data_IF_433561944152
#
_entry.id   IF_433561944152
#
_cell.length_a   1.000
_cell.length_b   1.000
_cell.length_c   1.000
_cell.angle_alpha   90.00
_cell.angle_beta   90.00
_cell.angle_gamma   90.00
#
_symmetry.space_group_name_H-M   'P 1'
#
loop_
_entity.id
_entity.type
_entity.pdbx_description
1 polymer ?
#
# COMPACT_ATOMS: atom_id res chain seq x y z
N UNK A 1 14.78 10.52 1.99
CA UNK A 1 13.63 10.29 0.51
C UNK A 1 12.62 9.33 1.50
N UNK A 2 11.34 9.77 1.34
CA UNK A 2 10.37 8.54 1.59
C UNK A 2 9.94 7.55 0.29
N UNK A 3 10.06 6.38 0.87
CA UNK A 3 9.75 5.09 -0.24
C UNK A 3 8.65 4.50 0.42
N UNK A 4 7.55 3.86 -0.24
CA UNK A 4 7.11 2.77 0.31
C UNK A 4 6.55 1.97 -0.91
N UNK A 5 6.60 0.73 -0.53
CA UNK A 5 6.73 -0.93 -1.72
C UNK A 5 5.14 -1.39 -0.93
N UNK A 6 4.66 -1.76 -2.38
CA UNK A 6 3.76 -2.10 -2.77
C UNK A 6 4.12 -3.43 -3.36
N UNK A 7 3.40 -4.34 -2.73
CA UNK A 7 3.41 -5.93 -3.26
C UNK A 7 1.91 -6.77 -3.34
N UNK A 8 1.56 -7.10 -4.26
CA UNK A 8 0.62 -8.58 -4.48
C UNK A 8 0.73 -10.02 -4.15
N UNK A 9 -0.05 -10.40 -3.01
CA UNK A 9 0.55 -11.77 -3.18
C UNK A 9 -0.54 -12.89 -3.11
N UNK A 10 -0.64 -13.71 -3.92
CA UNK A 10 -1.64 -14.63 -4.51
C UNK A 10 -1.04 -16.47 -3.92
N UNK A 11 -1.57 -17.16 -3.15
CA UNK A 11 -0.68 -18.17 -2.95
C UNK A 11 0.44 -18.34 -2.23
N UNK A 12 0.47 -17.67 -1.41
CA UNK A 12 1.71 -17.33 -0.95
C UNK A 12 3.33 -16.92 -1.68
N UNK A 13 2.81 -16.44 -3.03
CA UNK A 13 3.41 -15.83 -3.97
C UNK A 13 3.62 -14.21 -3.90
N UNK A 14 4.57 -14.01 -4.32
CA UNK A 14 4.82 -12.64 -4.65
C UNK A 14 4.18 -12.77 -6.35
N UNK A 15 3.55 -11.75 -6.70
CA UNK A 15 3.07 -11.92 -8.07
C UNK A 15 3.96 -10.32 -8.84
N UNK A 16 3.74 -9.13 -7.95
CA UNK A 16 4.23 -8.08 -8.51
C UNK A 16 4.12 -6.99 -7.40
N UNK A 17 5.51 -6.60 -7.61
CA UNK A 17 5.72 -5.17 -6.23
C UNK A 17 5.95 -4.29 -7.00
N UNK A 18 6.54 -2.70 -6.47
CA UNK A 18 6.89 -1.40 -7.01
C UNK A 18 6.65 -0.50 -5.66
N UNK A 19 8.40 -0.14 -5.88
CA UNK A 19 8.85 0.90 -5.16
C UNK A 19 8.27 2.85 -5.31
N UNK A 20 7.04 3.14 -4.53
CA UNK A 20 7.32 4.29 -4.75
C UNK A 20 8.08 5.54 -3.99
N UNK A 21 9.06 6.27 -4.65
CA UNK A 21 9.60 7.84 -3.96
C UNK A 21 8.93 8.73 -4.33
N UNK A 22 9.16 9.33 -3.04
CA UNK A 22 8.28 10.52 -2.65
C UNK A 22 9.51 11.77 -2.02
N UNK A 23 9.71 12.36 -2.85
CA UNK A 23 10.83 13.36 -1.99
C UNK A 23 9.82 14.80 -1.77
N UNK A 24 8.68 15.05 -1.84
CA UNK A 24 7.81 16.28 -1.92
C UNK A 24 8.02 16.62 -0.24
N UNK A 25 8.09 17.80 0.12
CA UNK A 25 8.25 18.57 0.97
C UNK A 25 6.87 18.59 1.51
N UNK A 26 5.93 17.71 2.12
CA UNK A 26 4.92 17.18 2.67
C UNK A 26 4.42 16.29 3.89
N UNK A 27 3.66 16.24 4.61
CA UNK A 27 3.63 15.65 5.47
C UNK A 27 3.42 13.75 5.59
N UNK A 28 3.87 13.17 6.22
CA UNK A 28 3.67 11.43 6.14
C UNK A 28 2.55 10.93 5.66
N UNK A 29 1.35 11.22 5.86
CA UNK A 29 0.35 10.77 5.83
C UNK A 29 -0.32 11.26 4.50
N UNK A 30 0.12 12.44 3.82
CA UNK A 30 -0.16 12.73 2.63
C UNK A 30 1.06 12.30 1.34
N UNK A 31 2.18 11.60 2.35
CA UNK A 31 2.91 10.88 1.27
C UNK A 31 2.79 9.59 1.35
N UNK A 32 2.26 8.79 2.07
CA UNK A 32 1.73 7.60 2.07
C UNK A 32 0.53 7.46 1.14
N UNK A 33 -0.61 8.41 1.17
CA UNK A 33 -1.90 8.28 0.34
C UNK A 33 -1.43 8.62 -0.98
N UNK A 34 -0.63 9.60 -1.35
CA UNK A 34 -0.03 10.02 -2.81
C UNK A 34 0.53 8.68 -3.11
N UNK A 35 1.38 8.11 -2.40
CA UNK A 35 2.08 6.94 -2.99
C UNK A 35 1.79 5.42 -2.71
N UNK A 36 0.50 5.26 -2.38
CA UNK A 36 -0.78 4.32 -2.43
C UNK A 36 -1.84 4.57 -3.87
N UNK A 37 -1.83 5.71 -3.90
CA UNK A 37 -2.32 5.52 -4.91
C UNK A 37 -1.85 5.84 -6.08
N UNK A 38 -0.44 6.00 -6.58
CA UNK A 38 0.66 5.56 -7.81
C UNK A 38 1.03 3.64 -7.42
N UNK A 39 1.03 3.53 -6.82
CA UNK A 39 0.92 1.48 -6.72
C UNK A 39 -0.12 1.37 -7.16
N UNK A 40 -1.34 1.58 -6.97
CA UNK A 40 -3.04 1.45 -7.24
C UNK A 40 -3.04 1.27 -9.09
N UNK A 41 -2.65 2.59 -8.91
CA UNK A 41 -2.40 2.97 -10.48
C UNK A 41 -1.65 2.17 -11.42
N UNK A 42 -0.40 1.90 -10.96
CA UNK A 42 0.45 1.22 -11.38
C UNK A 42 0.16 -0.30 -11.68
N UNK A 43 -0.72 -0.93 -10.40
CA UNK A 43 -1.47 -2.12 -10.19
C UNK A 43 -2.99 -2.32 -10.89
N UNK A 44 -3.18 -1.41 -11.70
CA UNK A 44 -4.60 -1.28 -11.94
C UNK A 44 -5.99 -1.48 -11.05
N UNK A 45 -5.64 -0.89 -10.46
CA UNK A 45 -6.49 -1.22 -9.02
C UNK A 45 -7.29 -0.10 -8.75
N UNK A 46 -8.34 -0.12 -8.33
CA UNK A 46 -8.85 0.73 -7.55
C UNK A 46 -8.57 1.29 -6.31
N UNK A 47 -8.03 2.27 -5.16
CA UNK A 47 -7.63 2.74 -3.99
C UNK A 47 -8.43 1.56 -2.72
N UNK A 48 -8.12 1.10 -1.87
CA UNK A 48 -8.34 0.67 -0.69
C UNK A 48 -9.05 1.39 0.28
N UNK A 49 -10.01 0.92 0.13
CA UNK A 49 -10.22 1.79 1.68
C UNK A 49 -9.48 1.37 3.26
N UNK A 50 -9.25 2.41 3.94
CA UNK A 50 -8.66 2.21 5.29
C UNK A 50 -9.65 1.80 6.31
N UNK A 51 -9.28 0.46 6.61
CA UNK A 51 -10.34 -0.06 7.52
C UNK A 51 -9.46 0.15 9.27
N UNK A 52 -10.19 0.39 10.27
CA UNK A 52 -9.55 0.39 11.40
C UNK A 52 -8.10 -0.43 12.12
N UNK A 53 -8.52 -1.90 11.52
CA UNK A 53 -7.14 -2.90 11.54
C UNK A 53 -5.85 -2.42 10.38
N UNK A 54 -6.13 -2.17 9.30
CA UNK A 54 -5.33 -1.86 8.65
C UNK A 54 -4.55 -0.42 9.05
N UNK A 55 -5.33 0.87 10.00
CA UNK A 55 -4.75 1.69 10.65
C UNK A 55 -3.82 1.52 11.26
N UNK A 56 -4.47 0.28 12.39
CA UNK A 56 -3.96 0.40 13.87
C UNK A 56 -2.66 -0.73 13.26
N UNK A 57 -2.32 -1.73 12.78
CA UNK A 57 -1.18 -1.98 12.09
C UNK A 57 -0.20 -1.27 10.73
N UNK A 58 -0.68 -0.56 10.59
CA UNK A 58 0.39 0.79 10.28
C UNK A 58 1.07 1.55 10.49
N UNK A 59 0.16 1.90 11.79
CA UNK A 59 0.79 3.02 12.82
C UNK A 59 1.73 2.15 13.52
N UNK A 60 1.62 0.36 13.75
CA UNK A 60 2.30 -0.02 14.53
C UNK A 60 3.65 -0.63 14.30
N UNK A 61 3.49 -0.77 12.76
CA UNK A 61 4.63 -1.82 11.71
C UNK A 61 4.93 -1.25 10.62
N UNK A 62 4.31 0.11 9.83
CA UNK A 62 4.84 0.83 9.36
C UNK A 62 4.91 -0.42 7.81
N UNK A 63 3.74 -0.81 7.71
CA UNK A 63 3.63 -2.05 7.55
C UNK A 63 2.05 -2.50 7.42
N UNK A 64 0.95 -2.61 6.31
CA UNK A 64 -0.24 -3.66 6.40
C UNK A 64 -0.71 -4.25 5.10
N UNK A 65 -2.10 -5.11 5.23
CA UNK A 65 -2.45 -5.62 4.29
C UNK A 65 -3.62 -5.04 4.04
N UNK A 66 -4.20 -5.15 2.49
CA UNK A 66 -5.25 -5.08 2.40
C UNK A 66 -5.44 -6.08 1.52
N UNK A 67 -7.01 -6.97 2.26
CA UNK A 67 -7.95 -7.60 1.74
C UNK A 67 -8.37 -7.50 0.96
N UNK A 68 -9.60 -8.57 0.80
CA UNK A 68 -10.80 -8.23 -0.02
C UNK A 68 -12.05 -7.16 0.56
N UNK A 69 -11.71 -7.06 1.56
CA UNK A 69 -12.88 -6.37 2.38
C UNK A 69 -12.79 -4.96 2.32
N UNK A 70 -11.29 -4.87 1.51
CA UNK A 70 -10.74 -3.03 1.59
C UNK A 70 -10.73 -2.61 0.51
N UNK A 71 -11.62 -3.68 -0.76
CA UNK A 71 -12.05 -3.16 -2.05
C UNK A 71 -13.45 -3.03 -2.02
N UNK A 72 -13.47 -2.24 -2.99
CA UNK A 72 -15.39 -2.52 -3.73
C UNK A 72 -15.21 -3.37 -4.84
N UNK A 73 -13.99 -3.67 -5.58
CA UNK A 73 -14.05 -4.09 -6.91
C UNK A 73 -13.51 -6.04 -6.49
N UNK A 74 -13.83 -7.07 -7.18
CA UNK A 74 -13.12 -8.18 -6.80
C UNK A 74 -11.91 -7.71 -7.23
N UNK A 75 -10.95 -8.66 -6.14
CA UNK A 75 -9.73 -8.58 -6.64
C UNK A 75 -9.19 -10.23 -7.13
N UNK A 76 -7.56 -10.36 -7.88
CA UNK A 76 -7.74 -11.14 -8.65
C UNK A 76 -6.12 -12.24 -8.04
N UNK A 77 -5.68 -11.28 -6.50
CA UNK A 77 -4.85 -11.63 -5.92
C UNK A 77 -5.24 -11.93 -4.23
N UNK A 78 -4.90 -12.54 -2.77
CA UNK A 78 -5.02 -12.85 -1.89
C UNK A 78 -4.92 -11.18 -0.94
N UNK A 79 -3.51 -10.07 -1.17
CA UNK A 79 -3.35 -9.24 -0.32
C UNK A 79 -2.98 -8.59 -1.29
N UNK A 80 -2.82 -6.68 -1.42
CA UNK A 80 -1.85 -5.78 -1.17
C UNK A 80 -1.39 -5.55 -0.12
N UNK A 81 0.12 -5.50 -0.22
CA UNK A 81 0.76 -5.10 1.13
C UNK A 81 1.76 -4.02 0.50
N UNK A 82 1.61 -2.89 1.52
CA UNK A 82 2.37 -2.06 1.61
C UNK A 82 3.27 -1.59 3.26
N UNK A 83 4.67 -0.88 2.56
CA UNK A 83 5.45 -1.37 3.90
C UNK A 83 6.34 0.38 3.38
N UNK A 84 6.30 0.89 4.49
CA UNK A 84 7.42 2.13 4.24
C UNK A 84 8.73 1.69 4.59
N UNK A 85 9.80 1.98 3.31
CA UNK A 85 11.33 0.98 3.44
C UNK A 85 11.98 1.88 3.77
N UNK A 86 11.71 3.45 3.57
CA UNK A 86 12.48 4.88 3.86
C UNK A 86 11.70 5.62 4.19
N UNK A 87 12.29 6.44 5.23
CA UNK A 87 12.11 7.71 5.70
C UNK A 87 12.42 8.88 5.53
N UNK A 88 12.61 9.97 5.62
CA UNK A 88 13.27 11.53 5.69
C UNK A 88 13.24 11.52 7.21
#
# INVERSE_FOLDING_TARGET
MFRLWGRTFKDNHMIADIVIENDENDTRTHKIFKSLDKICYAFDLATPIWLDKTVADFKRNAKTRFYQDSFIESIDFDYLEIQVIEED
#
